data_IF_790620843546
#
_entry.id   IF_790620843546
#
_cell.length_a   1.000
_cell.length_b   1.000
_cell.length_c   1.000
_cell.angle_alpha   90.00
_cell.angle_beta   90.00
_cell.angle_gamma   90.00
#
_symmetry.space_group_name_H-M   'P 1'
#
loop_
_entity.id
_entity.type
_entity.pdbx_description
1 polymer ?
#
# COMPACT_ATOMS: atom_id res chain seq x y z
N UNK A 1 7.44 -36.05 -11.06
CA UNK A 1 7.01 -35.46 -9.64
C UNK A 1 7.22 -34.11 -10.51
N UNK A 2 6.35 -33.34 -11.11
CA UNK A 2 6.33 -31.93 -11.08
C UNK A 2 6.87 -31.24 -9.77
N UNK A 3 7.63 -30.54 -9.88
CA UNK A 3 7.53 -29.20 -8.91
C UNK A 3 6.62 -28.34 -9.31
N UNK A 4 5.40 -28.17 -8.79
CA UNK A 4 4.38 -26.90 -9.28
C UNK A 4 5.45 -25.63 -8.14
N UNK A 5 5.80 -25.21 -9.47
CA UNK A 5 6.25 -23.62 -9.07
C UNK A 5 5.28 -22.92 -8.43
N UNK A 6 6.33 -22.29 -6.85
CA UNK A 6 5.49 -21.72 -5.72
C UNK A 6 5.53 -20.43 -6.32
N UNK A 7 4.03 -19.57 -6.49
CA UNK A 7 3.58 -18.95 -6.80
C UNK A 7 3.87 -17.44 -5.93
N UNK A 8 4.49 -16.80 -6.56
CA UNK A 8 5.38 -15.70 -5.71
C UNK A 8 3.94 -14.47 -5.95
N UNK A 9 3.74 -13.92 -4.32
CA UNK A 9 3.01 -12.60 -4.60
C UNK A 9 3.42 -11.75 -3.91
N UNK A 10 3.55 -10.32 -4.09
CA UNK A 10 3.78 -9.19 -4.02
C UNK A 10 2.59 -8.34 -3.67
N UNK A 11 2.66 -8.12 -2.43
CA UNK A 11 1.11 -7.16 -1.68
C UNK A 11 1.86 -5.55 -1.57
N UNK A 12 1.20 -4.47 -2.12
CA UNK A 12 1.45 -3.31 -2.09
C UNK A 12 0.98 -2.36 -1.38
N UNK A 13 1.06 -1.42 -0.69
CA UNK A 13 0.55 -0.35 -0.12
C UNK A 13 0.44 0.74 -1.52
N UNK A 14 -0.32 1.30 -1.67
CA UNK A 14 0.00 2.41 -3.05
C UNK A 14 -0.24 3.50 -2.06
N UNK A 15 0.61 4.74 -3.09
CA UNK A 15 0.84 6.58 -2.15
C UNK A 15 -0.83 6.56 -2.58
N UNK A 16 -1.15 8.08 -1.91
CA UNK A 16 -0.16 8.85 -0.68
C UNK A 16 -1.15 7.98 0.57
N UNK A 17 -0.54 7.81 1.56
CA UNK A 17 -1.52 7.38 2.56
C UNK A 17 -0.94 8.78 3.92
N UNK A 18 -0.42 8.60 5.47
CA UNK A 18 0.10 9.14 5.68
C UNK A 18 1.67 8.72 6.18
N UNK A 19 2.80 10.31 5.68
CA UNK A 19 3.95 9.83 5.42
C UNK A 19 4.89 9.39 6.62
N UNK A 20 4.59 8.99 7.84
CA UNK A 20 4.79 8.90 8.51
C UNK A 20 4.59 7.27 9.57
N UNK A 21 3.67 6.74 8.71
CA UNK A 21 3.46 5.89 9.46
C UNK A 21 2.99 4.47 8.29
N UNK A 22 3.49 3.36 8.28
CA UNK A 22 3.40 1.84 7.54
C UNK A 22 1.72 1.50 7.39
N UNK A 23 0.99 1.37 6.42
CA UNK A 23 -0.40 1.28 6.31
C UNK A 23 -0.24 -0.65 6.79
N UNK A 24 -0.77 -0.93 8.16
CA UNK A 24 -0.53 -2.69 8.39
C UNK A 24 -1.01 -3.42 7.49
N UNK A 25 -2.00 -3.03 6.77
CA UNK A 25 -2.65 -4.46 6.01
C UNK A 25 -1.82 -5.22 5.47
N UNK A 26 -1.22 -4.87 4.58
CA UNK A 26 -0.26 -5.80 3.58
C UNK A 26 0.74 -7.02 4.65
N UNK A 27 1.32 -5.88 5.72
CA UNK A 27 2.22 -6.61 6.76
C UNK A 27 1.33 -7.81 7.25
N UNK A 28 0.44 -7.60 7.80
CA UNK A 28 -0.63 -8.48 8.40
C UNK A 28 -0.66 -9.47 7.57
N UNK A 29 -1.48 -9.55 6.08
CA UNK A 29 -1.82 -10.45 5.24
C UNK A 29 -0.52 -11.00 4.96
N UNK A 30 0.62 -10.21 4.91
CA UNK A 30 1.96 -10.96 4.16
C UNK A 30 2.78 -11.97 5.62
N UNK A 31 2.07 -11.52 6.54
CA UNK A 31 2.43 -12.51 8.00
C UNK A 31 1.49 -13.38 8.18
N UNK A 32 0.18 -13.32 7.82
CA UNK A 32 -0.30 -14.67 8.12
C UNK A 32 -0.23 -15.76 6.84
N UNK A 33 0.18 -14.98 5.51
CA UNK A 33 0.43 -16.20 4.64
C UNK A 33 1.88 -16.86 4.47
N UNK A 34 2.46 -15.98 5.57
CA UNK A 34 4.27 -16.40 5.89
C UNK A 34 4.50 -17.40 6.79
N UNK A 35 3.32 -17.23 7.84
CA UNK A 35 2.86 -18.43 8.86
C UNK A 35 2.68 -19.99 7.64
N UNK A 36 1.78 -19.71 7.02
CA UNK A 36 1.39 -20.90 6.08
C UNK A 36 2.50 -21.18 5.40
N UNK A 37 3.63 -20.89 5.41
CA UNK A 37 4.37 -21.35 4.12
C UNK A 37 4.49 -20.59 2.75
N UNK A 38 3.55 -19.70 2.41
CA UNK A 38 3.64 -18.98 1.75
C UNK A 38 4.45 -18.11 0.90
N UNK A 39 4.93 -17.96 -0.55
CA UNK A 39 6.33 -17.32 -0.79
C UNK A 39 5.17 -15.61 -1.05
N UNK A 40 5.63 -14.94 -0.03
CA UNK A 40 5.32 -13.56 0.02
C UNK A 40 6.24 -12.33 0.38
N UNK A 41 6.32 -11.57 -0.44
CA UNK A 41 6.97 -10.18 -0.36
C UNK A 41 5.55 -9.02 0.08
N UNK A 42 6.27 -7.74 0.73
CA UNK A 42 5.32 -6.67 0.79
C UNK A 42 6.11 -5.73 0.72
N UNK A 43 5.73 -4.45 0.73
CA UNK A 43 6.27 -3.32 -0.35
C UNK A 43 5.43 -2.52 0.20
N UNK A 44 5.87 -0.95 0.88
CA UNK A 44 4.72 -0.02 1.30
C UNK A 44 5.61 1.32 0.33
N UNK A 45 4.53 1.32 -0.60
CA UNK A 45 5.42 2.75 -1.64
C UNK A 45 4.60 3.88 -0.92
N UNK A 46 3.77 4.08 -0.51
CA UNK A 46 3.51 5.25 0.03
C UNK A 46 4.33 6.01 0.85
N UNK A 47 5.40 5.49 1.74
CA UNK A 47 6.20 6.03 2.54
C UNK A 47 7.52 6.49 1.53
N UNK A 48 7.55 5.47 0.73
CA UNK A 48 9.04 5.84 -0.33
C UNK A 48 8.25 7.51 -1.32
N UNK A 49 7.04 6.85 -2.04
CA UNK A 49 6.72 7.90 -2.83
C UNK A 49 7.14 9.42 -1.83
N UNK A 50 6.49 9.40 -0.65
CA UNK A 50 6.18 10.48 -0.12
C UNK A 50 7.54 10.86 0.16
N UNK A 51 8.48 10.19 0.64
CA UNK A 51 9.81 10.64 0.52
C UNK A 51 10.64 11.56 -0.29
N UNK A 52 10.41 10.91 -1.44
CA UNK A 52 11.20 11.33 -2.36
C UNK A 52 10.33 12.81 -3.62
N UNK A 53 9.12 12.81 -2.65
CA UNK A 53 8.96 13.68 -3.50
C UNK A 53 8.22 14.99 -2.82
N UNK A 54 9.31 14.73 -0.59
CA UNK A 54 9.16 16.00 0.05
C UNK A 54 10.68 16.16 -0.02
N UNK A 55 11.82 15.53 -1.01
CA UNK A 55 13.27 15.41 -1.22
C UNK A 55 12.96 16.38 -2.52
N UNK A 56 12.62 15.81 -3.73
CA UNK A 56 12.21 17.01 -4.99
C UNK A 56 11.42 18.49 -4.65
N UNK A 57 10.59 18.52 -3.76
CA UNK A 57 10.29 19.88 -3.46
C UNK A 57 10.11 20.36 -2.78
N UNK A 58 11.05 19.68 -1.32
CA UNK A 58 11.17 20.70 -0.51
C UNK A 58 12.77 21.30 -0.38
N UNK A 59 12.83 22.15 0.89
CA UNK A 59 13.92 22.94 0.91
C UNK A 59 15.04 21.82 2.40
N UNK A 60 15.87 22.50 2.63
CA UNK A 60 16.89 22.37 3.72
C UNK A 60 15.94 21.88 5.03
N UNK A 61 14.89 22.52 5.10
CA UNK A 61 14.29 22.10 6.67
C UNK A 61 13.32 21.04 6.04
N UNK A 62 12.78 20.61 5.36
CA UNK A 62 12.25 18.87 4.73
C UNK A 62 13.42 17.90 4.88
N UNK A 63 14.58 18.31 4.51
CA UNK A 63 15.58 17.00 4.94
C UNK A 63 15.91 16.67 6.68
N UNK A 64 15.52 17.76 7.01
CA UNK A 64 15.40 17.52 8.84
C UNK A 64 14.39 16.77 9.07
N UNK A 65 13.18 16.95 8.87
CA UNK A 65 11.60 16.72 9.17
C UNK A 65 11.99 15.23 8.72
N UNK A 66 12.45 14.82 7.34
CA UNK A 66 12.75 13.44 7.31
C UNK A 66 13.44 12.72 8.29
N UNK A 67 14.27 12.91 9.08
CA UNK A 67 15.36 12.47 9.97
C UNK A 67 13.66 12.26 11.36
N UNK A 68 12.52 13.27 11.55
CA UNK A 68 11.92 13.32 12.66
C UNK A 68 10.90 12.36 12.07
N UNK A 69 10.52 11.80 11.17
CA UNK A 69 9.56 11.36 10.51
C UNK A 69 9.91 9.50 10.50
N UNK A 70 11.74 9.37 10.82
CA UNK A 70 11.79 7.90 11.06
C UNK A 70 12.38 7.46 12.72
N UNK A 71 12.41 8.47 13.79
CA UNK A 71 12.71 8.43 14.85
C UNK A 71 11.70 8.86 16.28
N UNK A 72 12.23 8.76 16.96
CA UNK A 72 11.63 10.09 18.28
C UNK A 72 12.30 11.27 18.14
N UNK A 73 10.96 11.63 18.42
CA UNK A 73 11.57 13.27 18.10
C UNK A 73 10.42 13.67 19.35
N UNK A 74 10.29 15.20 19.75
CA UNK A 74 9.97 16.24 20.57
C UNK A 74 8.82 16.18 20.30
N UNK A 75 7.58 16.54 20.85
CA UNK A 75 6.48 16.63 20.01
C UNK A 75 6.32 17.77 19.80
N UNK A 76 6.69 19.33 19.99
CA UNK A 76 6.82 20.01 19.52
C UNK A 76 7.44 19.80 17.75
N UNK A 77 8.90 19.64 17.80
CA UNK A 77 9.59 19.46 16.50
C UNK A 77 8.56 18.41 15.47
N UNK A 78 7.66 17.39 16.56
CA UNK A 78 6.66 16.74 15.19
C UNK A 78 5.03 17.46 14.47
N UNK A 79 5.27 18.68 15.24
CA UNK A 79 4.24 19.51 15.55
C UNK A 79 4.69 20.67 13.86
N UNK A 80 5.78 21.18 14.07
CA UNK A 80 6.29 21.68 13.34
C UNK A 80 6.71 20.96 12.14
N UNK A 81 7.28 19.78 11.84
CA UNK A 81 7.42 19.10 10.98
C UNK A 81 5.94 18.88 10.01
N UNK A 82 5.04 18.46 10.80
CA UNK A 82 3.28 18.23 10.15
C UNK A 82 2.64 19.82 9.62
N UNK A 83 3.08 21.04 10.38
CA UNK A 83 2.91 22.25 9.35
C UNK A 83 3.97 22.39 8.39
N UNK A 84 5.13 21.99 8.11
CA UNK A 84 6.01 22.38 7.02
C UNK A 84 5.97 21.51 5.83
N UNK A 85 5.08 20.35 6.13
CA UNK A 85 4.73 19.16 5.21
C UNK A 85 3.08 19.46 4.70
N UNK A 86 2.14 20.35 5.29
CA UNK A 86 1.27 20.63 5.02
C UNK A 86 1.20 22.37 4.54
N UNK A 87 1.82 23.04 4.51
CA UNK A 87 2.67 24.04 3.73
C UNK A 87 2.83 23.56 2.22
N UNK A 88 4.06 22.39 2.02
CA UNK A 88 4.35 22.21 1.15
C UNK A 88 3.40 21.23 0.32
N UNK A 89 2.56 20.80 0.51
CA UNK A 89 1.35 20.01 0.45
C UNK A 89 0.48 21.23 -0.47
N UNK A 90 0.46 22.10 0.55
CA UNK A 90 -0.34 23.50 -0.51
C UNK A 90 0.38 24.11 -2.05
N UNK A 91 1.72 24.02 -1.31
CA UNK A 91 2.60 24.62 -1.97
C UNK A 91 1.89 23.34 -3.85
N UNK A 92 2.48 22.72 -3.37
CA UNK A 92 1.93 21.60 -4.68
C UNK A 92 0.90 21.70 -5.53
N UNK A 93 0.06 21.49 -4.57
CA UNK A 93 -1.01 21.55 -5.04
C UNK A 93 -1.56 22.95 -6.26
N UNK A 94 -1.12 23.92 -5.89
CA UNK A 94 -0.82 25.30 -6.42
C UNK A 94 -0.42 25.59 -7.39
N UNK A 95 0.74 24.98 -7.47
CA UNK A 95 1.90 25.55 -8.49
C UNK A 95 1.87 24.50 -9.78
N UNK A 96 1.62 22.65 -9.09
CA UNK A 96 2.14 21.39 -9.76
C UNK A 96 1.35 20.68 -10.23
N UNK A 97 0.88 20.30 -9.06
CA UNK A 97 -0.42 19.20 -9.50
C UNK A 97 -1.72 19.13 -8.34
N UNK A 98 -2.77 19.92 -8.98
CA UNK A 98 -4.11 20.63 -7.92
C UNK A 98 -4.53 19.16 -7.44
N UNK A 99 -4.27 18.18 -7.59
CA UNK A 99 -4.79 16.75 -7.06
C UNK A 99 -3.85 16.16 -5.56
N UNK A 100 -2.93 17.12 -5.37
CA UNK A 100 -1.72 16.55 -4.76
C UNK A 100 -2.30 17.13 -3.15
N UNK A 101 -1.76 15.91 -2.41
CA UNK A 101 -1.73 16.14 -0.65
C UNK A 101 -1.12 14.57 -0.33
N UNK A 102 -0.45 15.20 0.65
CA UNK A 102 0.44 13.63 1.37
C UNK A 102 -0.29 12.35 2.24
N UNK A 103 -1.50 12.47 1.95
CA UNK A 103 -2.80 11.73 2.62
C UNK A 103 -4.12 11.70 1.58
N UNK A 104 -4.15 12.56 0.91
CA UNK A 104 -5.24 12.48 0.29
C UNK A 104 -5.42 12.68 -2.02
N UNK A 105 -4.15 11.83 -2.32
CA UNK A 105 -4.12 12.29 -3.48
C UNK A 105 -5.72 12.13 -4.42
N UNK A 106 -6.03 12.82 -4.72
CA UNK A 106 -7.06 12.54 -6.00
C UNK A 106 -8.45 12.71 -5.19
N UNK A 107 -8.24 12.31 -4.03
CA UNK A 107 -10.04 11.91 -3.20
C UNK A 107 -10.87 12.66 -3.76
N UNK A 108 -10.88 13.77 -3.75
CA UNK A 108 -12.66 14.20 -4.76
C UNK A 108 -12.72 13.47 -5.70
N UNK A 109 -12.29 12.81 -6.69
CA UNK A 109 -12.31 12.50 -7.66
C UNK A 109 -12.95 11.05 -7.56
N UNK A 110 -12.74 10.21 -6.23
CA UNK A 110 -13.78 9.11 -5.81
C UNK A 110 -14.71 9.43 -5.02
N UNK A 111 -14.91 10.40 -4.72
CA UNK A 111 -16.58 10.58 -4.02
C UNK A 111 -17.87 10.24 -5.17
N UNK A 112 -17.22 10.34 -6.44
CA UNK A 112 -18.22 10.15 -7.00
C UNK A 112 -18.17 8.61 -7.66
N UNK A 113 -18.30 7.69 -7.25
CA UNK A 113 -17.81 6.27 -8.00
C UNK A 113 -19.12 5.90 -9.56
N UNK A 114 -19.76 6.60 -9.71
CA UNK A 114 -20.78 6.82 -10.54
C UNK A 114 -20.19 7.17 -12.25
N UNK A 115 -18.60 7.89 -12.28
CA UNK A 115 -18.28 7.92 -13.62
C UNK A 115 -16.55 7.43 -13.44
N UNK A 116 -16.40 6.38 -13.78
CA UNK A 116 -15.25 5.78 -13.72
C UNK A 116 -14.45 6.94 -15.23
N UNK A 117 -15.45 7.52 -15.91
CA UNK A 117 -14.71 8.12 -16.82
C UNK A 117 -13.65 9.27 -16.57
N UNK A 118 -13.92 9.64 -15.04
CA UNK A 118 -13.11 10.84 -14.85
C UNK A 118 -11.95 10.25 -14.11
N UNK A 119 -12.14 9.31 -13.48
CA UNK A 119 -10.68 8.39 -12.65
C UNK A 119 -10.07 7.43 -13.89
N UNK A 120 -10.59 7.63 -14.70
CA UNK A 120 -9.52 6.96 -16.11
C UNK A 120 -8.74 8.29 -16.76
N UNK A 121 -9.38 9.11 -16.91
CA UNK A 121 -8.76 10.28 -17.19
C UNK A 121 -7.71 10.63 -16.20
N UNK A 122 -7.86 10.63 -15.14
CA UNK A 122 -6.91 11.22 -13.83
C UNK A 122 -5.54 9.97 -14.07
N UNK A 123 -6.18 8.70 -13.87
CA UNK A 123 -4.84 7.83 -13.80
C UNK A 123 -4.25 8.03 -15.09
N UNK A 124 -4.63 8.34 -16.62
CA UNK A 124 -3.92 8.44 -17.53
C UNK A 124 -3.00 9.77 -17.19
N UNK A 125 -3.63 10.96 -16.94
CA UNK A 125 -2.68 11.79 -16.46
C UNK A 125 -1.69 12.01 -15.51
N UNK A 126 -0.40 12.17 -16.23
CA UNK A 126 1.09 12.56 -15.75
C UNK A 126 0.92 13.46 -14.21
N UNK A 127 1.12 13.18 -12.94
CA UNK A 127 1.23 13.86 -11.70
C UNK A 127 2.57 13.85 -10.70
N UNK A 128 2.65 14.24 -9.92
CA UNK A 128 3.96 14.47 -8.89
C UNK A 128 4.00 13.11 -8.41
N UNK A 129 3.44 12.22 -8.27
CA UNK A 129 3.25 10.84 -7.85
C UNK A 129 4.26 9.71 -8.64
N UNK A 130 3.97 10.35 -10.12
CA UNK A 130 4.26 8.93 -11.14
C UNK A 130 5.69 8.99 -11.66
N UNK A 131 6.81 9.48 -11.42
CA UNK A 131 7.67 9.32 -11.47
C UNK A 131 8.72 8.66 -10.81
N UNK A 132 8.39 8.79 -9.27
CA UNK A 132 9.12 8.20 -8.03
C UNK A 132 8.50 7.10 -7.83
N UNK A 133 6.92 6.50 -8.05
CA UNK A 133 5.98 5.70 -8.01
C UNK A 133 6.74 4.72 -9.07
N UNK A 134 6.82 5.06 -10.44
CA UNK A 134 7.29 3.96 -11.48
C UNK A 134 8.38 3.50 -10.82
N UNK A 135 9.24 4.33 -10.19
CA UNK A 135 10.78 3.77 -9.94
C UNK A 135 10.95 2.64 -8.84
N UNK A 136 10.46 2.85 -7.45
CA UNK A 136 9.93 1.79 -6.81
C UNK A 136 9.32 0.62 -6.95
N UNK A 137 8.03 0.97 -8.17
CA UNK A 137 7.27 -0.64 -8.56
C UNK A 137 8.25 -1.34 -9.35
N UNK A 138 9.22 -0.64 -10.28
CA UNK A 138 9.93 -1.19 -11.32
C UNK A 138 10.59 -1.74 -10.24
N UNK A 139 11.47 -1.33 -8.94
CA UNK A 139 12.82 -2.15 -8.00
C UNK A 139 11.78 -3.05 -7.61
N UNK A 140 10.73 -2.91 -7.12
CA UNK A 140 9.98 -3.88 -6.56
C UNK A 140 9.60 -5.67 -7.16
N UNK A 141 9.05 -4.98 -8.24
CA UNK A 141 8.58 -6.05 -9.51
C UNK A 141 10.09 -6.74 -9.95
N UNK A 142 10.99 -6.09 -10.39
CA UNK A 142 12.28 -6.62 -10.30
C UNK A 142 13.20 -7.48 -9.22
N UNK A 143 13.08 -7.59 -8.16
CA UNK A 143 13.41 -8.31 -7.17
C UNK A 143 12.53 -9.03 -6.63
N UNK A 144 10.84 -8.96 -6.32
CA UNK A 144 10.45 -10.21 -6.17
C UNK A 144 9.92 -11.06 -7.61
N UNK A 145 10.12 -10.43 -8.67
CA UNK A 145 9.29 -11.24 -10.24
C UNK A 145 7.84 -11.98 -9.85
N UNK A 146 7.17 -11.43 -9.44
CA UNK A 146 6.09 -11.88 -8.62
C UNK A 146 5.19 -12.27 -9.59
N UNK A 147 3.78 -13.86 -9.59
CA UNK A 147 3.04 -14.61 -10.58
C UNK A 147 2.02 -13.11 -10.24
N UNK A 148 1.48 -12.57 -9.05
CA UNK A 148 0.47 -12.30 -8.77
C UNK A 148 0.76 -10.94 -7.81
N UNK A 149 -0.14 -10.06 -7.90
CA UNK A 149 0.16 -8.86 -7.03
C UNK A 149 -1.17 -8.30 -6.39
N UNK A 150 -1.02 -8.31 -5.23
CA UNK A 150 -1.99 -7.81 -4.31
C UNK A 150 -1.86 -6.23 -3.75
N UNK A 151 -2.93 -5.29 -4.28
CA UNK A 151 -2.99 -4.20 -3.88
C UNK A 151 -3.96 -3.70 -3.10
N UNK A 152 -3.72 -3.22 -1.70
CA UNK A 152 -4.71 -2.59 -1.23
C UNK A 152 -4.96 -1.31 -1.48
N UNK A 153 -6.55 -0.66 -1.27
CA UNK A 153 -6.88 0.64 -1.12
C UNK A 153 -7.67 0.50 0.01
N UNK A 154 -7.05 0.99 0.89
CA UNK A 154 -7.88 1.40 2.30
C UNK A 154 -9.17 2.41 2.31
N UNK A 155 -8.55 3.49 1.57
CA UNK A 155 -9.15 4.87 1.53
C UNK A 155 -8.93 5.51 -0.28
N UNK A 156 -9.93 6.47 -0.46
CA UNK A 156 -10.71 6.46 -1.39
C UNK A 156 -8.88 7.64 -2.15
N UNK A 157 -8.00 8.00 -1.13
CA UNK A 157 -7.07 8.68 -1.81
C UNK A 157 -6.01 7.74 -2.12
N UNK A 158 -6.05 6.63 -1.82
CA UNK A 158 -5.53 5.73 -2.55
C UNK A 158 -5.61 4.81 -4.06
N UNK A 159 -6.73 5.53 -4.37
CA UNK A 159 -7.44 4.73 -5.49
C UNK A 159 -7.07 5.10 -7.23
N UNK A 160 -6.43 6.37 -7.20
CA UNK A 160 -5.61 6.67 -8.22
C UNK A 160 -4.24 6.37 -8.53
N UNK A 161 -3.24 6.28 -7.46
CA UNK A 161 -2.42 5.19 -7.49
C UNK A 161 -2.64 3.71 -7.66
N UNK A 162 -3.31 2.92 -7.12
CA UNK A 162 -3.42 1.74 -6.92
C UNK A 162 -3.73 1.35 -8.59
N UNK A 163 -4.86 2.21 -9.63
CA UNK A 163 -4.81 1.92 -11.00
C UNK A 163 -3.69 2.54 -11.86
N UNK A 164 -3.04 3.60 -10.95
CA UNK A 164 -1.50 3.74 -11.70
C UNK A 164 -0.74 2.66 -11.60
N UNK A 165 -0.89 2.17 -10.65
CA UNK A 165 0.32 0.75 -10.51
C UNK A 165 -0.38 -0.44 -11.63
N UNK A 166 -1.57 -0.54 -11.37
CA UNK A 166 -2.40 -1.89 -12.02
C UNK A 166 -1.66 -1.23 -13.56
N UNK A 167 -2.26 -0.21 -14.15
CA UNK A 167 -1.82 0.04 -15.49
C UNK A 167 -0.11 0.47 -15.71
N UNK A 168 0.69 0.43 -14.86
CA UNK A 168 1.98 0.55 -15.08
C UNK A 168 2.67 -1.31 -15.27
N UNK A 169 1.83 -2.53 -14.41
CA UNK A 169 2.31 -3.27 -14.27
C UNK A 169 1.37 -4.12 -15.52
N UNK A 170 0.08 -4.23 -16.08
CA UNK A 170 -0.61 -4.76 -17.15
C UNK A 170 0.24 -4.09 -18.60
N UNK A 171 0.57 -3.11 -18.64
CA UNK A 171 1.80 -2.92 -19.70
C UNK A 171 3.17 -3.62 -20.07
N UNK A 172 3.92 -3.78 -18.63
CA UNK A 172 5.20 -4.27 -18.31
C UNK A 172 5.50 -5.71 -17.86
N UNK A 173 4.38 -6.31 -17.90
CA UNK A 173 4.70 -7.44 -17.37
C UNK A 173 2.75 -7.94 -17.30
N UNK A 174 2.42 -8.23 -18.70
CA UNK A 174 1.19 -8.77 -19.02
C UNK A 174 0.68 -10.15 -18.24
N UNK A 175 1.43 -10.98 -17.82
CA UNK A 175 1.40 -11.98 -17.24
C UNK A 175 1.10 -12.24 -15.84
N UNK A 176 1.24 -11.06 -15.12
CA UNK A 176 1.17 -10.94 -13.70
C UNK A 176 -0.55 -10.63 -13.84
N UNK A 177 -0.89 -11.46 -12.31
CA UNK A 177 -1.96 -11.11 -12.30
C UNK A 177 -2.89 -10.27 -10.85
N UNK A 178 -3.14 -9.02 -10.98
CA UNK A 178 -3.73 -8.18 -10.39
C UNK A 178 -5.30 -8.27 -9.60
N UNK A 179 -4.44 -7.95 -8.47
CA UNK A 179 -5.85 -8.09 -7.18
C UNK A 179 -5.97 -6.98 -6.40
N UNK A 180 -7.80 -6.25 -6.17
CA UNK A 180 -7.17 -5.02 -5.93
C UNK A 180 -8.30 -5.55 -4.74
N UNK A 181 -7.76 -4.88 -3.28
CA UNK A 181 -9.13 -5.15 -2.30
C UNK A 181 -8.57 -4.03 -0.70
N UNK A 182 -8.47 -4.08 0.19
CA UNK A 182 -8.54 -2.87 1.19
C UNK A 182 -10.51 -2.81 1.31
N UNK A 183 -10.06 -1.43 2.48
CA UNK A 183 -11.60 -1.36 3.12
C UNK A 183 -12.04 -0.46 1.96
N UNK A 184 -11.80 0.54 1.05
CA UNK A 184 -12.68 1.48 0.43
C UNK A 184 -13.36 0.25 -0.90
N UNK A 185 -12.55 -0.60 -1.49
CA UNK A 185 -12.99 -1.29 -1.90
C UNK A 185 -13.99 -2.38 -1.90
N UNK A 186 -13.43 -2.41 -0.60
CA UNK A 186 -15.22 -3.59 0.15
C UNK A 186 -16.08 -2.94 0.68
N UNK A 187 -16.28 -1.55 1.08
CA UNK A 187 -17.41 -0.89 0.97
C UNK A 187 -17.99 0.33 -0.10
N UNK A 188 -17.07 0.99 -1.05
CA UNK A 188 -17.67 2.04 -1.69
C UNK A 188 -17.84 1.30 -3.28
N UNK A 189 -16.69 0.27 -3.46
CA UNK A 189 -16.66 -0.55 -4.62
C UNK A 189 -17.37 -2.14 -4.57
N UNK A 190 -18.07 -2.23 -3.66
CA UNK A 190 -18.97 -3.48 -3.39
C UNK A 190 -19.67 -3.20 -4.60
N UNK A 191 -20.60 -2.16 -4.94
CA UNK A 191 -21.69 -2.08 -5.66
C UNK A 191 -21.51 -1.63 -6.91
N UNK A 192 -20.24 -2.11 -7.37
CA UNK A 192 -19.77 -0.94 -8.72
C UNK A 192 -20.11 -2.12 -9.92
N UNK A 193 -20.96 -1.51 -10.61
CA UNK A 193 -21.58 -1.91 -11.53
C UNK A 193 -20.79 -1.90 -13.13
N UNK A 194 -19.64 -0.93 -13.03
CA UNK A 194 -19.19 -0.33 -14.06
C UNK A 194 -17.97 -1.84 -14.75
N UNK A 195 -17.78 -2.08 -15.40
CA UNK A 195 -16.85 -3.10 -15.98
C UNK A 195 -15.85 -2.57 -16.17
N UNK A 196 -15.14 -1.36 -16.54
CA UNK A 196 -14.33 -0.56 -17.16
C UNK A 196 -12.90 -0.70 -15.83
N UNK A 197 -12.98 -0.64 -14.73
CA UNK A 197 -11.64 -1.41 -13.67
C UNK A 197 -11.10 -2.80 -14.36
N UNK A 198 -12.24 -3.34 -14.55
CA UNK A 198 -11.47 -5.07 -14.78
C UNK A 198 -10.62 -5.08 -16.55
N UNK A 199 -10.10 -3.80 -17.06
CA UNK A 199 -9.23 -3.66 -17.86
C UNK A 199 -8.12 -3.25 -16.69
N UNK A 200 -8.09 -3.10 -15.84
CA UNK A 200 -6.52 -3.35 -14.99
C UNK A 200 -6.38 -4.03 -13.98
N UNK A 201 -7.48 -4.71 -13.38
CA UNK A 201 -7.59 -5.87 -12.19
C UNK A 201 -8.02 -6.96 -13.04
N UNK A 202 -7.27 -7.94 -12.68
CA UNK A 202 -8.21 -9.31 -13.05
C UNK A 202 -9.21 -9.95 -12.16
N UNK A 203 -9.10 -9.06 -10.60
CA UNK A 203 -9.92 -9.89 -9.71
C UNK A 203 -10.11 -8.47 -8.44
N UNK A 204 -11.26 -8.58 -8.05
CA UNK A 204 -11.86 -7.78 -7.05
C UNK A 204 -11.89 -8.53 -5.43
N UNK A 205 -10.90 -8.26 -4.01
CA UNK A 205 -11.27 -8.85 -3.58
C UNK A 205 -11.96 -8.17 -2.15
N UNK A 206 -13.30 -8.20 -1.87
CA UNK A 206 -14.16 -7.84 -0.62
C UNK A 206 -13.71 -8.77 0.40
N UNK A 207 -13.99 -7.71 1.43
CA UNK A 207 -13.78 -8.16 3.10
C UNK A 207 -12.07 -8.34 3.12
N UNK A 208 -12.12 -9.77 3.65
CA UNK A 208 -10.96 -10.06 4.46
C UNK A 208 -9.97 -10.49 3.33
N UNK A 209 -8.85 -10.44 3.15
CA UNK A 209 -8.29 -10.79 1.47
C UNK A 209 -7.34 -12.67 2.80
N UNK A 210 -7.99 -13.09 3.47
CA UNK A 210 -6.66 -13.92 4.23
C UNK A 210 -6.64 -15.15 3.23
N UNK A 211 -8.12 -15.46 3.42
CA UNK A 211 -8.47 -17.04 2.65
C UNK A 211 -8.43 -17.09 1.49
N UNK A 212 -8.74 -15.94 0.41
CA UNK A 212 -8.41 -15.95 -0.82
C UNK A 212 -7.10 -15.73 -0.95
N UNK A 213 -6.22 -14.80 -0.77
CA UNK A 213 -4.97 -15.12 -1.18
C UNK A 213 -4.15 -15.99 -0.89
N UNK A 214 -4.35 -16.88 0.30
CA UNK A 214 -3.81 -18.59 0.54
C UNK A 214 -4.40 -19.67 -0.31
N UNK A 215 -5.71 -19.49 -0.86
CA UNK A 215 -6.06 -20.20 -2.15
C UNK A 215 -5.50 -19.81 -3.47
N UNK A 216 -5.61 -18.19 -4.13
CA UNK A 216 -4.95 -18.38 -5.29
C UNK A 216 -3.31 -18.67 -5.35
N UNK A 217 -2.46 -18.79 -3.57
CA UNK A 217 -1.14 -19.33 -3.69
C UNK A 217 -0.91 -20.88 -3.68
N UNK A 218 -2.76 -21.57 -3.65
CA UNK A 218 -2.32 -22.99 -3.92
C UNK A 218 -2.47 -23.62 -2.54
N UNK A 219 -3.16 -22.77 -1.04
CA UNK A 219 -3.52 -23.59 0.11
C UNK A 219 -5.01 -23.86 -0.06
N UNK A 220 -5.17 -25.27 -0.13
CA UNK A 220 -6.59 -25.80 -0.49
C UNK A 220 -7.22 -25.78 0.65
N UNK A 221 -5.87 -25.68 2.35
CA UNK A 221 -6.51 -25.80 3.62
C UNK A 221 -7.35 -24.72 4.07
N UNK A 222 -7.02 -23.38 3.76
CA UNK A 222 -7.35 -22.18 3.49
C UNK A 222 -9.05 -22.04 3.18
N UNK A 223 -9.74 -21.64 4.63
CA UNK A 223 -11.11 -21.66 4.42
C UNK A 223 -11.81 -20.15 4.32
N UNK A 224 -12.81 -19.59 4.61
CA UNK A 224 -13.53 -18.52 5.09
C UNK A 224 -13.46 -18.79 6.34
N UNK A 225 -13.97 -19.66 6.68
CA UNK A 225 -13.82 -20.52 8.41
C UNK A 225 -12.73 -19.88 9.20
N UNK A 226 -11.50 -19.69 8.58
CA UNK A 226 -10.40 -19.11 9.15
C UNK A 226 -10.26 -17.65 9.68
N UNK A 227 -11.08 -16.51 10.40
CA UNK A 227 -11.28 -15.57 10.25
C UNK A 227 -10.06 -15.22 11.07
N UNK A 228 -9.18 -13.64 10.96
CA UNK A 228 -8.22 -13.64 11.73
C UNK A 228 -8.36 -13.14 13.00
N UNK A 229 -10.06 -13.29 13.90
CA UNK A 229 -10.05 -12.88 15.30
C UNK A 229 -10.71 -14.25 15.87
N UNK A 230 -10.32 -15.68 15.39
CA UNK A 230 -10.08 -17.01 15.92
C UNK A 230 -8.62 -17.17 15.88
N UNK A 231 -8.00 -16.96 15.26
CA UNK A 231 -6.83 -16.58 15.11
C UNK A 231 -6.28 -16.08 16.49
N UNK A 232 -6.22 -15.46 16.73
CA UNK A 232 -5.88 -14.23 17.27
C UNK A 232 -5.98 -14.55 19.02
N UNK A 233 -6.75 -15.20 19.62
CA UNK A 233 -7.55 -15.49 20.71
C UNK A 233 -7.08 -16.75 21.49
N UNK A 234 -5.79 -17.82 20.19
CA UNK A 234 -5.81 -19.07 20.32
C UNK A 234 -4.55 -19.36 20.59
N UNK A 235 -3.24 -18.61 19.52
CA UNK A 235 -2.00 -18.63 19.45
C UNK A 235 -1.23 -17.33 19.56
N UNK A 236 -0.39 -17.28 20.77
CA UNK A 236 0.96 -16.19 21.00
C UNK A 236 1.70 -16.25 19.16
N UNK A 237 0.72 -14.92 18.93
CA UNK A 237 1.79 -14.88 17.45
C UNK A 237 2.94 -14.23 17.76
N UNK A 238 4.04 -14.21 17.44
CA UNK A 238 5.27 -13.50 17.34
C UNK A 238 5.22 -12.45 15.98
N UNK A 239 5.27 -11.27 16.14
CA UNK A 239 5.31 -10.51 15.68
C UNK A 239 7.24 -10.56 15.09
N UNK A 240 7.62 -11.22 14.22
CA UNK A 240 8.84 -11.60 13.60
C UNK A 240 8.99 -10.68 12.94
N UNK A 241 9.74 -9.47 13.40
CA UNK A 241 10.95 -8.44 12.92
C UNK A 241 9.62 -7.48 12.03
N UNK A 242 8.95 -6.89 12.75
CA UNK A 242 8.67 -5.01 11.61
C UNK A 242 9.41 -4.17 11.10
N UNK A 243 10.30 -4.08 11.73
CA UNK A 243 11.58 -2.95 11.22
C UNK A 243 12.69 -3.54 11.66
N UNK A 244 13.62 -3.66 10.75
CA UNK A 244 14.91 -3.37 10.91
C UNK A 244 15.89 -2.78 10.17
N UNK A 245 16.77 -1.88 10.49
CA UNK A 245 17.62 -0.94 9.65
C UNK A 245 18.31 -2.03 9.00
N UNK A 246 18.32 -2.00 7.55
CA UNK A 246 19.18 -1.72 6.53
C UNK A 246 19.94 -0.65 6.22
N UNK A 247 20.93 -0.18 5.53
CA UNK A 247 22.00 0.36 5.41
C UNK A 247 20.75 2.10 4.96
N UNK A 248 19.58 1.65 4.13
CA UNK A 248 19.00 2.83 3.34
C UNK A 248 17.51 2.47 3.92
N UNK A 249 16.85 1.64 5.17
CA UNK A 249 15.65 1.70 5.26
C UNK A 249 15.22 1.62 6.67
N UNK A 250 13.90 2.00 7.55
CA UNK A 250 13.81 1.97 8.57
C UNK A 250 12.31 0.14 8.82
N UNK A 251 12.90 -0.49 9.85
CA UNK A 251 11.92 -1.62 10.20
C UNK A 251 11.74 -1.72 11.61
N UNK A 252 10.49 -2.19 11.96
CA UNK A 252 10.29 -1.47 13.25
C UNK A 252 10.79 -3.26 13.86
N UNK A 253 11.37 -3.32 15.24
CA UNK A 253 11.40 -4.35 16.07
C UNK A 253 10.63 -4.30 17.15
N UNK A 254 9.71 -5.03 16.72
CA UNK A 254 8.79 -5.17 18.45
C UNK A 254 9.40 -6.34 19.23
N UNK A 255 9.75 -6.18 20.67
CA UNK A 255 9.82 -7.22 21.07
C UNK A 255 8.86 -7.67 21.81
N UNK A 256 8.74 -9.12 21.92
CA UNK A 256 7.43 -9.79 23.26
C UNK A 256 6.68 -8.51 23.94
N UNK A 257 5.91 -8.33 23.49
CA UNK A 257 4.87 -7.65 24.68
C UNK A 257 3.37 -7.87 24.13
N UNK A 258 2.65 -8.34 25.39
CA UNK A 258 0.83 -8.40 25.20
C UNK A 258 -0.14 -7.62 24.68
N UNK A 259 -0.78 -8.22 23.65
CA UNK A 259 -1.89 -7.42 22.90
C UNK A 259 -2.34 -5.99 23.44
N UNK A 260 -2.34 -6.02 24.93
CA UNK A 260 -3.19 -5.22 25.81
C UNK A 260 -2.57 -3.43 25.39
N UNK A 261 -1.16 -3.62 25.33
CA UNK A 261 -0.51 -2.36 25.34
C UNK A 261 -0.60 -1.63 24.15
N UNK A 262 -1.25 -2.09 23.06
CA UNK A 262 -1.22 -1.32 21.80
C UNK A 262 -2.57 -0.58 21.87
N UNK A 263 -3.69 -0.88 22.57
CA UNK A 263 -4.84 0.29 22.27
C UNK A 263 -4.60 1.31 23.32
N UNK A 264 -4.28 3.02 23.21
CA UNK A 264 -4.06 3.86 23.07
C UNK A 264 -3.89 4.86 22.38
#
# INVERSE_FOLDING_TARGET
MYERSKKKLLLLTPPLLQPNTPYPATMHLAGYLKSRGLDVAQRDLSIKVARDVLLEYGDETTGELLEFLGGPAPVEAKREASEAIDELAIWIRDNVDSDFGFSRYAEHLCRAVADFGELERRIRRRGVIDKPLERHLKAAMEETKPAIVGITCPFPGTLVAAFKIARYIKRRYPGVRLVLGGGYVSTELREMTDRRPYKYFDEFQLDEGYAPFAKLLGDRKASAADPPGRIWKKRRFFYAHLWEKTENNWCLRLRKRRLYDIII
#
